data_IF_017418323789
#
_entry.id   IF_017418323789
#
_cell.length_a   1.000
_cell.length_b   1.000
_cell.length_c   1.000
_cell.angle_alpha   90.00
_cell.angle_beta   90.00
_cell.angle_gamma   90.00
#
_symmetry.space_group_name_H-M   'P 1'
#
loop_
_entity.id
_entity.type
_entity.pdbx_description
1 polymer ?
#
# COMPACT_ATOMS: atom_id res chain seq x y z
N UNK A 1 -22.02 16.34 -16.68
CA UNK A 1 -21.72 14.81 -16.32
C UNK A 1 -20.55 14.78 -15.46
N UNK A 2 -20.33 13.88 -14.30
CA UNK A 2 -19.29 13.45 -13.76
C UNK A 2 -18.56 12.54 -14.30
N UNK A 3 -17.22 12.94 -14.13
CA UNK A 3 -16.20 11.93 -14.61
C UNK A 3 -16.19 10.83 -14.55
N UNK A 4 -15.75 10.21 -15.49
CA UNK A 4 -16.14 8.48 -15.62
C UNK A 4 -14.92 7.61 -15.00
N UNK A 5 -15.06 7.25 -14.01
CA UNK A 5 -13.66 6.31 -13.27
C UNK A 5 -13.82 4.92 -13.23
N UNK A 6 -12.73 3.82 -13.36
CA UNK A 6 -12.54 2.92 -13.04
C UNK A 6 -11.80 2.37 -12.04
N UNK A 7 -11.78 1.69 -11.04
CA UNK A 7 -11.56 1.37 -10.39
C UNK A 7 -11.34 -0.58 -9.85
N UNK A 8 -10.15 -0.46 -9.58
CA UNK A 8 -10.00 -2.02 -9.64
C UNK A 8 -9.47 -2.32 -8.23
N UNK A 9 -9.50 -3.40 -7.27
CA UNK A 9 -9.19 -3.56 -5.95
C UNK A 9 -9.73 -2.35 -5.17
N UNK A 10 -11.69 -2.17 -5.52
CA UNK A 10 -12.50 -1.59 -4.18
C UNK A 10 -12.80 -1.71 -3.14
N UNK A 11 -12.71 -3.86 -2.88
CA UNK A 11 -13.37 -4.42 -2.05
C UNK A 11 -12.03 -4.60 -0.96
N UNK A 12 -10.89 -4.17 -0.93
CA UNK A 12 -9.19 -4.08 -0.32
C UNK A 12 -9.35 -2.88 0.58
N UNK A 13 -8.66 -2.45 1.27
CA UNK A 13 -8.46 -2.00 2.32
C UNK A 13 -8.54 -0.18 1.68
N UNK A 14 -7.30 0.05 0.85
CA UNK A 14 -7.38 1.20 0.52
C UNK A 14 -8.31 1.52 -0.91
N UNK A 15 -8.68 0.58 -1.51
CA UNK A 15 -9.67 0.27 -2.27
C UNK A 15 -10.85 1.19 -2.08
N UNK A 16 -11.52 0.45 -0.80
CA UNK A 16 -12.32 0.74 0.04
C UNK A 16 -12.54 2.33 0.02
N UNK A 17 -12.11 2.99 1.11
CA UNK A 17 -11.52 4.26 1.38
C UNK A 17 -11.35 5.12 -0.53
N UNK A 18 -10.54 4.66 -1.14
CA UNK A 18 -11.10 5.47 -2.63
C UNK A 18 -12.40 5.46 -3.16
N UNK A 19 -13.13 4.98 -3.19
CA UNK A 19 -14.38 4.72 -3.31
C UNK A 19 -15.05 5.66 -2.41
N UNK A 20 -15.51 5.35 -1.24
CA UNK A 20 -15.71 5.81 -0.29
C UNK A 20 -15.75 7.63 -0.93
N UNK A 21 -14.43 8.07 -0.74
CA UNK A 21 -13.99 9.31 -1.22
C UNK A 21 -14.49 9.77 -2.60
N UNK A 22 -14.17 9.02 -3.13
CA UNK A 22 -14.32 9.60 -4.61
C UNK A 22 -16.18 9.10 -5.21
N UNK A 23 -17.05 8.48 -4.65
CA UNK A 23 -18.01 8.83 -5.22
C UNK A 23 -19.08 9.48 -5.16
N UNK A 24 -18.91 10.98 -4.50
CA UNK A 24 -19.27 12.22 -4.62
C UNK A 24 -19.12 12.91 -6.16
N UNK A 25 -17.85 12.84 -6.46
CA UNK A 25 -17.14 13.57 -7.55
C UNK A 25 -16.98 12.89 -8.74
N UNK A 26 -17.18 11.46 -8.77
CA UNK A 26 -16.92 10.47 -10.19
C UNK A 26 -17.81 10.02 -10.16
N UNK A 27 -18.26 9.22 -11.25
CA UNK A 27 -19.02 7.99 -11.83
C UNK A 27 -18.30 6.66 -11.71
N UNK A 28 -18.17 5.90 -10.90
CA UNK A 28 -17.22 5.17 -10.80
C UNK A 28 -17.66 3.55 -11.06
N UNK A 29 -17.13 2.78 -11.92
CA UNK A 29 -16.85 1.17 -12.05
C UNK A 29 -16.03 0.71 -11.32
N UNK A 30 -16.49 -0.22 -10.50
CA UNK A 30 -15.54 -1.02 -10.04
C UNK A 30 -14.98 -2.48 -11.05
N UNK A 31 -14.52 -3.14 -10.72
CA UNK A 31 -13.55 -4.35 -11.64
C UNK A 31 -13.45 -4.93 -10.46
N UNK A 32 -13.87 -6.44 -10.35
CA UNK A 32 -13.50 -7.61 -9.16
C UNK A 32 -13.94 -8.82 -9.42
N UNK A 33 -13.30 -9.97 -8.76
CA UNK A 33 -13.96 -11.11 -8.44
C UNK A 33 -15.37 -11.52 -8.27
N UNK A 34 -15.92 -10.30 -7.08
CA UNK A 34 -17.24 -10.49 -6.33
C UNK A 34 -17.83 -9.37 -6.67
N UNK A 35 -19.00 -9.15 -7.12
CA UNK A 35 -19.81 -8.28 -7.21
C UNK A 35 -19.68 -7.75 -5.98
N UNK A 36 -19.29 -6.86 -5.32
CA UNK A 36 -19.79 -6.24 -4.18
C UNK A 36 -20.54 -4.86 -4.40
N UNK A 37 -21.98 -5.03 -3.89
CA UNK A 37 -22.54 -3.72 -3.84
C UNK A 37 -21.74 -2.95 -3.08
N UNK A 38 -21.01 -1.48 -3.75
CA UNK A 38 -21.27 -0.53 -3.24
C UNK A 38 -21.97 0.84 -3.21
N UNK A 39 -22.96 0.53 -2.95
CA UNK A 39 -24.84 1.44 -3.19
C UNK A 39 -24.94 1.53 -4.87
N UNK A 40 -24.82 2.20 -5.27
CA UNK A 40 -25.38 2.88 -6.74
C UNK A 40 -23.91 2.75 -8.05
N UNK A 41 -22.63 2.02 -7.86
CA UNK A 41 -22.10 2.04 -8.31
C UNK A 41 -21.66 0.71 -9.49
N UNK A 42 -22.02 1.38 -10.56
CA UNK A 42 -21.35 -0.40 -11.33
C UNK A 42 -20.13 -1.34 -11.30
N UNK A 43 -20.79 -2.55 -11.77
CA UNK A 43 -19.75 -3.02 -11.39
C UNK A 43 -19.34 -4.17 -12.77
N UNK A 44 -17.90 -4.39 -12.71
CA UNK A 44 -17.55 -5.01 -14.11
C UNK A 44 -17.07 -6.92 -12.69
N UNK A 45 -17.63 -8.17 -13.15
CA UNK A 45 -16.77 -9.12 -12.73
C UNK A 45 -15.78 -9.53 -13.58
N UNK A 46 -14.50 -9.77 -12.74
CA UNK A 46 -13.23 -9.65 -13.80
C UNK A 46 -12.10 -10.23 -12.83
N UNK A 47 -11.58 -11.47 -12.97
CA UNK A 47 -10.39 -11.86 -12.53
C UNK A 47 -9.72 -11.48 -13.06
N UNK A 48 -8.93 -10.14 -13.32
CA UNK A 48 -7.60 -9.86 -13.76
C UNK A 48 -6.21 -10.62 -13.58
N UNK A 49 -6.68 -11.37 -12.80
CA UNK A 49 -4.87 -12.46 -12.53
C UNK A 49 -5.15 -13.60 -12.97
N UNK A 50 -6.16 -13.65 -13.99
CA UNK A 50 -6.57 -14.76 -15.32
C UNK A 50 -7.24 -14.66 -16.27
N UNK A 51 -7.64 -13.63 -16.67
CA UNK A 51 -8.21 -13.02 -18.18
C UNK A 51 -8.25 -11.73 -18.53
N UNK A 52 -8.86 -11.63 -19.44
CA UNK A 52 -9.31 -9.92 -19.91
C UNK A 52 -10.05 -10.17 -20.63
N UNK A 53 -10.65 -8.67 -20.65
CA UNK A 53 -12.39 -8.41 -21.17
C UNK A 53 -12.18 -7.68 -22.67
N UNK A 54 -13.06 -7.88 -23.37
CA UNK A 54 -13.59 -6.64 -24.53
C UNK A 54 -14.45 -6.00 -24.22
N UNK A 55 -15.50 -5.51 -22.99
CA UNK A 55 -16.53 -5.07 -22.55
C UNK A 55 -16.59 -4.48 -21.64
N UNK A 56 -15.08 -3.41 -21.66
CA UNK A 56 -14.86 -2.07 -20.55
C UNK A 56 -15.67 -0.70 -20.76
N UNK A 57 -16.27 -0.40 -19.80
CA UNK A 57 -17.16 0.64 -20.15
C UNK A 57 -15.79 1.78 -20.49
N UNK A 58 -16.12 2.78 -21.15
CA UNK A 58 -14.97 3.66 -21.58
C UNK A 58 -15.27 4.74 -20.20
N UNK A 59 -13.92 5.07 -19.74
CA UNK A 59 -13.58 5.71 -18.56
C UNK A 59 -12.29 6.92 -18.92
N UNK A 60 -12.39 8.13 -18.48
CA UNK A 60 -11.55 8.85 -18.47
C UNK A 60 -9.99 8.85 -17.68
N UNK A 61 -10.45 8.09 -16.15
CA UNK A 61 -9.55 7.75 -15.39
C UNK A 61 -9.78 6.61 -14.44
N UNK A 62 -8.04 5.59 -14.79
CA UNK A 62 -8.48 4.84 -14.07
C UNK A 62 -7.35 4.49 -12.64
N UNK A 63 -7.94 4.18 -11.65
CA UNK A 63 -7.40 3.79 -10.35
C UNK A 63 -7.13 2.14 -10.13
N UNK A 64 -5.53 1.88 -10.89
CA UNK A 64 -5.25 0.38 -10.12
C UNK A 64 -4.79 0.07 -8.93
N UNK A 65 -5.68 -0.04 -7.83
CA UNK A 65 -5.20 -0.66 -6.37
C UNK A 65 -5.22 -2.05 -6.64
N UNK A 66 -5.68 -2.93 -7.33
CA UNK A 66 -5.92 -4.41 -7.26
C UNK A 66 -4.33 -4.50 -6.64
N UNK A 67 -4.17 -5.73 -5.85
CA UNK A 67 -2.63 -5.93 -5.54
C UNK A 67 -3.40 -7.55 -4.55
N UNK A 68 -1.95 -8.35 -4.98
CA UNK A 68 -1.82 -8.91 -3.51
C UNK A 68 -0.38 -8.84 -2.82
N UNK A 69 -0.50 -8.34 -1.17
CA UNK A 69 0.30 -7.84 -0.32
C UNK A 69 0.37 -8.39 0.83
N UNK A 70 1.20 -8.08 1.86
CA UNK A 70 1.30 -8.96 2.70
C UNK A 70 1.25 -10.19 3.44
N UNK A 71 1.41 -11.06 2.98
CA UNK A 71 1.59 -12.39 2.77
C UNK A 71 3.25 -12.69 2.58
N UNK A 72 3.73 -13.52 3.40
CA UNK A 72 5.27 -14.24 2.63
C UNK A 72 4.50 -15.15 2.17
N UNK A 73 5.06 -15.51 1.04
CA UNK A 73 5.13 -16.60 0.12
C UNK A 73 5.92 -18.29 0.96
N UNK A 74 5.17 -19.14 1.16
CA UNK A 74 5.67 -20.25 2.22
C UNK A 74 6.34 -21.45 0.66
N UNK A 75 5.95 -20.95 -0.29
CA UNK A 75 5.89 -22.31 -1.35
C UNK A 75 6.15 -20.74 -2.95
N UNK A 76 7.07 -21.48 -3.76
CA UNK A 76 7.29 -21.11 -5.13
C UNK A 76 6.02 -20.69 -6.27
N UNK A 77 4.69 -21.67 -5.21
CA UNK A 77 3.98 -21.17 -6.35
C UNK A 77 2.69 -20.34 -5.12
N UNK A 78 3.49 -19.76 -4.13
CA UNK A 78 2.61 -18.84 -3.58
C UNK A 78 3.17 -17.36 -4.12
N UNK A 79 4.65 -17.46 -4.29
CA UNK A 79 5.69 -17.16 -4.63
C UNK A 79 5.16 -16.10 -6.39
N UNK A 80 4.23 -17.15 -7.15
CA UNK A 80 4.28 -16.95 -8.44
C UNK A 80 2.99 -15.91 -8.58
N UNK A 81 1.96 -16.20 -7.51
CA UNK A 81 0.65 -15.67 -7.24
C UNK A 81 0.97 -14.18 -7.11
N UNK A 82 2.52 -13.44 -6.69
CA UNK A 82 2.15 -11.90 -6.59
C UNK A 82 2.30 -12.00 -8.00
N UNK A 83 2.98 -12.35 -8.99
CA UNK A 83 3.49 -11.89 -10.71
C UNK A 83 1.92 -11.85 -11.24
N UNK A 84 1.01 -13.38 -11.21
CA UNK A 84 -0.01 -13.20 -11.68
C UNK A 84 -0.90 -12.05 -11.19
N UNK A 85 -1.29 -11.96 -9.93
CA UNK A 85 -1.84 -10.42 -9.70
C UNK A 85 -1.08 -9.42 -9.65
N UNK A 86 -0.48 -9.30 -9.27
CA UNK A 86 0.14 -7.57 -9.28
C UNK A 86 0.80 -7.17 -10.90
N UNK A 87 1.36 -7.78 -11.57
CA UNK A 87 2.33 -7.95 -12.75
C UNK A 87 0.79 -8.27 -14.00
N UNK A 88 1.26 -9.78 -14.15
CA UNK A 88 -0.46 -10.07 -15.23
C UNK A 88 -1.09 -9.47 -15.13
N UNK A 89 -2.27 -9.47 -13.74
CA UNK A 89 -3.55 -8.26 -13.72
C UNK A 89 -3.13 -7.14 -14.28
N UNK A 90 -2.02 -6.47 -14.07
CA UNK A 90 -2.34 -4.87 -14.43
C UNK A 90 -1.82 -5.44 -16.33
N UNK A 91 -1.18 -5.84 -16.85
CA UNK A 91 -1.09 -6.44 -18.24
C UNK A 91 -2.59 -6.51 -19.15
N UNK A 92 -3.57 -7.81 -17.90
CA UNK A 92 -5.01 -7.64 -18.88
C UNK A 92 -5.57 -6.96 -18.04
N UNK A 93 -5.32 -5.64 -17.41
CA UNK A 93 -6.06 -4.12 -17.64
C UNK A 93 -6.09 -4.12 -18.84
N UNK A 94 -4.72 -3.42 -18.77
CA UNK A 94 -3.96 -2.59 -20.24
C UNK A 94 -4.93 -3.18 -21.48
N UNK A 95 -4.61 -4.29 -21.51
CA UNK A 95 -4.90 -5.15 -22.56
C UNK A 95 -6.51 -5.14 -22.94
N UNK A 96 -7.29 -5.08 -22.03
CA UNK A 96 -9.07 -5.17 -21.83
C UNK A 96 -9.52 -3.63 -22.09
N UNK A 97 -8.62 -2.58 -21.33
CA UNK A 97 -8.90 -1.09 -21.91
C UNK A 97 -8.35 -1.01 -23.60
N UNK A 98 -8.06 -1.81 -24.11
CA UNK A 98 -7.25 -1.40 -25.61
C UNK A 98 -8.32 -2.38 -26.68
N UNK A 99 -8.64 -3.98 -25.86
CA UNK A 99 -9.76 -4.83 -26.75
C UNK A 99 -11.03 -3.92 -26.45
N UNK A 100 -11.30 -2.77 -25.87
CA UNK A 100 -12.82 -2.35 -25.37
C UNK A 100 -13.07 -1.05 -25.98
N UNK A 101 -11.53 -0.44 -26.71
CA UNK A 101 -11.13 0.80 -26.86
C UNK A 101 -11.50 2.29 -26.18
N UNK A 102 -11.17 1.71 -24.84
CA UNK A 102 -11.30 2.40 -23.61
C UNK A 102 -9.98 3.18 -23.33
N UNK A 103 -9.43 3.57 -23.74
CA UNK A 103 -8.23 4.50 -23.35
C UNK A 103 -8.39 5.73 -22.34
N UNK A 104 -7.84 5.47 -21.18
CA UNK A 104 -8.31 6.52 -20.37
C UNK A 104 -7.06 7.69 -20.75
N UNK A 105 -7.57 8.77 -20.25
CA UNK A 105 -6.91 9.93 -20.08
C UNK A 105 -5.38 9.84 -18.54
N UNK A 106 -6.01 9.56 -17.92
CA UNK A 106 -5.61 9.46 -16.90
C UNK A 106 -5.30 7.94 -16.15
N UNK A 107 -4.23 7.12 -15.71
CA UNK A 107 -4.09 6.08 -15.24
C UNK A 107 -2.97 6.55 -13.90
N UNK A 108 -3.52 5.41 -12.47
CA UNK A 108 -3.15 6.10 -11.58
C UNK A 108 -2.67 4.61 -10.99
N UNK A 109 -1.66 3.88 -10.51
CA UNK A 109 -1.08 2.80 -10.16
C UNK A 109 -0.78 3.20 -8.70
N UNK A 110 -1.60 2.26 -7.68
CA UNK A 110 -0.75 1.86 -6.35
C UNK A 110 -0.18 0.86 -6.53
N UNK A 111 1.67 1.30 -5.81
CA UNK A 111 2.49 1.05 -5.69
C UNK A 111 3.28 0.92 -4.63
N UNK A 112 4.22 0.46 -3.87
CA UNK A 112 5.04 0.57 -2.56
C UNK A 112 6.40 0.83 -2.26
N UNK A 113 6.59 1.34 -1.35
CA UNK A 113 8.10 1.34 -1.18
C UNK A 113 8.99 0.33 -1.17
N UNK A 114 8.73 -0.45 -0.97
CA UNK A 114 8.96 -2.10 -1.40
C UNK A 114 9.73 -2.27 -2.25
N UNK A 115 9.30 -1.43 -3.73
CA UNK A 115 10.10 -1.25 -4.83
C UNK A 115 11.54 -1.28 -4.33
N UNK A 116 12.13 -0.25 -3.76
CA UNK A 116 13.49 0.26 -3.09
C UNK A 116 14.57 -1.06 -2.48
N UNK A 117 13.69 -1.88 -1.97
CA UNK A 117 14.41 -3.08 -1.44
C UNK A 117 15.63 -2.74 -0.31
N UNK A 118 15.10 -2.18 0.47
CA UNK A 118 16.08 -1.72 1.89
C UNK A 118 15.14 -1.85 3.03
N UNK A 119 15.77 -2.25 3.89
CA UNK A 119 15.42 -2.58 5.62
C UNK A 119 15.72 -1.55 6.29
N UNK A 120 16.47 -0.35 5.93
CA UNK A 120 16.67 0.93 6.57
C UNK A 120 17.17 1.85 5.89
N UNK A 121 17.12 3.10 6.18
CA UNK A 121 17.37 4.25 5.60
C UNK A 121 16.29 5.13 6.37
N UNK A 122 17.11 6.70 5.69
CA UNK A 122 16.46 8.43 6.26
C UNK A 122 15.74 9.19 5.42
N UNK A 123 14.72 9.02 5.06
CA UNK A 123 14.11 10.02 3.65
C UNK A 123 14.61 9.54 2.71
N UNK A 124 14.89 8.43 2.02
CA UNK A 124 14.75 7.55 0.85
C UNK A 124 13.66 8.54 -0.23
N UNK A 125 13.97 9.30 -1.17
CA UNK A 125 13.58 9.24 -2.36
C UNK A 125 12.97 9.00 -3.36
N UNK A 126 12.21 8.97 -4.75
CA UNK A 126 12.13 8.67 -5.88
C UNK A 126 13.42 8.37 -6.54
N UNK A 127 14.41 9.30 -6.21
CA UNK A 127 15.90 8.51 -7.10
C UNK A 127 16.40 7.53 -7.10
N UNK A 128 16.13 6.95 -5.63
CA UNK A 128 17.00 5.57 -4.96
C UNK A 128 16.86 4.46 -6.16
N UNK A 129 17.17 3.83 -6.19
CA UNK A 129 17.13 2.57 -6.87
C UNK A 129 16.27 1.52 -6.73
N UNK A 130 15.65 0.58 -7.51
CA UNK A 130 14.75 0.32 -7.31
C UNK A 130 15.39 -1.35 -7.34
N UNK A 131 15.64 -2.18 -5.77
CA UNK A 131 16.39 -2.87 -5.74
C UNK A 131 15.60 -4.28 -5.02
N UNK A 132 14.03 -4.06 -4.89
CA UNK A 132 13.46 -4.84 -4.44
C UNK A 132 13.26 -6.52 -5.05
N UNK A 133 13.82 -7.39 -3.86
CA UNK A 133 14.20 -8.98 -4.33
C UNK A 133 12.90 -9.76 -4.07
N UNK A 134 12.08 -9.74 -3.20
CA UNK A 134 11.19 -10.08 -2.40
C UNK A 134 10.20 -10.02 -3.89
N UNK A 135 9.03 -11.54 -4.18
CA UNK A 135 8.46 -11.63 -5.43
C UNK A 135 7.15 -10.30 -5.23
N UNK A 136 7.05 -9.64 -4.31
CA UNK A 136 5.85 -8.53 -4.03
C UNK A 136 6.95 -7.65 -4.88
N UNK A 137 7.75 -7.08 -4.39
CA UNK A 137 8.27 -5.75 -4.48
C UNK A 137 8.84 -6.23 -6.00
N UNK A 138 9.46 -7.19 -7.17
CA UNK A 138 9.54 -7.66 -8.03
C UNK A 138 8.77 -7.19 -9.02
N UNK A 139 7.40 -7.77 -8.65
CA UNK A 139 6.03 -8.00 -9.32
C UNK A 139 5.80 -6.54 -9.69
N UNK A 140 5.75 -5.69 -8.45
CA UNK A 140 5.59 -4.11 -8.49
C UNK A 140 6.48 -3.52 -9.40
N UNK A 141 7.57 -3.59 -9.38
CA UNK A 141 8.76 -2.92 -10.05
C UNK A 141 8.15 -3.08 -11.86
N UNK A 142 8.02 -4.62 -11.54
CA UNK A 142 7.77 -4.93 -13.73
C UNK A 142 6.35 -3.98 -13.98
N UNK A 143 5.69 -4.31 -12.88
CA UNK A 143 4.12 -3.00 -13.02
C UNK A 143 4.05 -1.87 -13.36
N UNK A 144 5.07 -1.39 -12.65
CA UNK A 144 5.78 -0.12 -12.72
C UNK A 144 6.46 0.03 -14.38
N UNK A 145 7.57 -0.63 -14.63
CA UNK A 145 8.07 -0.30 -16.02
C UNK A 145 6.88 -0.97 -17.13
N UNK A 146 5.89 -1.71 -16.92
CA UNK A 146 5.22 -2.13 -17.87
C UNK A 146 4.25 -1.00 -18.35
N UNK A 147 3.18 0.02 -17.13
CA UNK A 147 2.75 0.90 -17.25
C UNK A 147 3.65 2.05 -18.00
N UNK A 148 4.59 2.33 -17.26
CA UNK A 148 5.32 3.53 -18.14
C UNK A 148 5.51 3.34 -19.66
N UNK A 149 5.92 2.17 -20.16
CA UNK A 149 6.00 1.75 -21.57
C UNK A 149 4.56 1.82 -21.87
N UNK A 150 3.25 1.47 -21.51
CA UNK A 150 2.10 0.99 -21.84
C UNK A 150 1.36 2.90 -22.08
N UNK A 151 1.78 3.53 -21.12
CA UNK A 151 0.98 4.56 -20.83
C UNK A 151 1.79 5.55 -22.06
N UNK A 152 3.32 5.89 -21.81
CA UNK A 152 3.76 6.50 -22.67
C UNK A 152 3.89 6.73 -24.17
N UNK A 153 3.88 4.86 -24.86
CA UNK A 153 2.99 4.88 -26.21
C UNK A 153 1.30 5.29 -26.62
N UNK A 154 0.91 5.84 -25.40
CA UNK A 154 -0.61 5.92 -25.92
C UNK A 154 -0.98 7.39 -25.39
N UNK A 155 -0.06 8.14 -25.00
CA UNK A 155 0.10 9.59 -24.28
C UNK A 155 -1.19 9.47 -23.39
N UNK A 156 -1.13 8.57 -22.33
CA UNK A 156 -2.04 8.34 -21.21
C UNK A 156 -0.85 9.01 -20.04
N UNK A 157 -1.66 9.83 -19.42
CA UNK A 157 -0.86 10.51 -17.75
C UNK A 157 -0.81 9.59 -16.81
N UNK A 158 0.43 8.96 -16.62
CA UNK A 158 0.40 8.35 -15.48
C UNK A 158 1.01 8.77 -14.07
N UNK A 159 -0.19 8.48 -13.39
CA UNK A 159 0.41 8.49 -11.72
C UNK A 159 0.62 7.55 -10.64
N UNK A 160 2.24 6.87 -10.67
CA UNK A 160 2.63 6.28 -9.23
C UNK A 160 2.25 6.75 -8.17
N UNK A 161 1.60 6.06 -7.11
CA UNK A 161 2.01 6.19 -5.97
C UNK A 161 2.73 5.05 -4.74
N UNK A 162 3.96 5.35 -4.75
CA UNK A 162 4.98 4.36 -3.72
C UNK A 162 4.56 4.55 -2.21
N UNK A 163 3.29 3.87 -1.96
CA UNK A 163 2.81 4.19 -0.28
C UNK A 163 4.07 3.26 0.55
N UNK A 164 4.18 3.74 1.83
CA UNK A 164 5.12 3.00 2.87
C UNK A 164 3.60 2.40 3.84
N UNK A 165 3.21 1.84 4.88
CA UNK A 165 2.79 1.44 6.01
C UNK A 165 1.09 2.37 5.77
N UNK A 166 0.07 1.62 5.52
CA UNK A 166 -1.44 2.64 5.15
C UNK A 166 -1.78 2.55 6.59
N UNK A 167 -2.17 3.46 6.86
CA UNK A 167 -3.12 3.40 8.46
C UNK A 167 -4.30 3.47 8.15
N UNK A 168 -5.49 3.31 8.64
CA UNK A 168 -6.92 3.66 8.53
C UNK A 168 -7.96 3.23 9.68
N UNK A 169 -9.02 2.49 9.29
CA UNK A 169 -9.89 2.01 10.18
C UNK A 169 -9.64 0.49 9.82
N UNK A 170 -9.35 -0.54 10.63
CA UNK A 170 -8.79 -1.73 10.35
C UNK A 170 -7.71 -1.96 9.64
N UNK A 171 -6.90 -1.47 9.95
CA UNK A 171 -5.66 -1.55 8.90
C UNK A 171 -4.65 -3.13 8.75
N UNK A 172 -4.72 -3.63 7.74
CA UNK A 172 -4.44 -5.15 7.20
C UNK A 172 -2.77 -4.74 7.25
N UNK A 173 -2.00 -6.27 7.62
CA UNK A 173 -1.10 -6.05 8.09
C UNK A 173 0.11 -5.73 9.38
N UNK A 174 1.00 -5.53 9.55
CA UNK A 174 1.93 -5.24 10.74
C UNK A 174 0.88 -4.48 11.63
N UNK A 175 0.35 -3.19 10.96
CA UNK A 175 -0.07 -2.15 11.96
C UNK A 175 -1.59 -2.70 12.41
N UNK A 176 -2.22 -3.49 11.50
CA UNK A 176 -3.44 -4.61 12.59
C UNK A 176 -3.14 -5.07 13.44
N UNK A 177 -1.89 -5.89 13.02
CA UNK A 177 -1.53 -6.91 14.08
C UNK A 177 -1.26 -6.18 15.45
N UNK A 178 -0.55 -5.43 15.11
CA UNK A 178 -0.01 -4.30 16.63
C UNK A 178 -1.08 -3.92 17.51
N UNK A 179 -2.23 -3.51 16.51
CA UNK A 179 -3.47 -3.05 17.20
C UNK A 179 -4.30 -4.45 18.28
N UNK A 180 -4.24 -5.31 17.54
CA UNK A 180 -5.42 -6.62 17.75
C UNK A 180 -3.89 -7.33 18.94
N UNK A 181 -2.61 -7.06 18.63
CA UNK A 181 -2.24 -7.24 19.92
C UNK A 181 -1.79 -6.79 21.18
N UNK A 182 -1.54 -5.33 21.08
CA UNK A 182 -2.19 -4.33 22.15
C UNK A 182 -3.73 -4.57 22.85
N UNK A 183 -4.65 -4.65 21.83
CA UNK A 183 -6.04 -4.84 22.19
C UNK A 183 -6.37 -6.21 23.16
N UNK A 184 -5.13 -7.08 22.96
CA UNK A 184 -5.59 -8.58 23.77
C UNK A 184 -4.66 -8.35 24.79
N UNK A 185 -3.85 -7.33 25.13
CA UNK A 185 -2.66 -7.27 26.01
C UNK A 185 -1.58 -8.48 25.82
N UNK A 186 -1.39 -9.29 24.60
CA UNK A 186 -0.18 -9.76 23.84
C UNK A 186 0.64 -8.89 22.94
N UNK A 187 0.75 -8.29 23.19
CA UNK A 187 1.69 -7.38 22.15
C UNK A 187 3.28 -6.76 23.21
N UNK A 188 4.05 -7.64 23.00
CA UNK A 188 5.30 -7.27 23.68
C UNK A 188 6.26 -5.94 22.30
N UNK A 189 6.97 -4.71 23.03
CA UNK A 189 7.68 -3.90 22.66
C UNK A 189 9.03 -4.61 22.96
N UNK A 190 9.71 -3.83 21.65
CA UNK A 190 11.39 -4.54 21.61
C UNK A 190 11.84 -3.27 22.00
N UNK A 191 13.03 -3.42 22.91
CA UNK A 191 13.95 -2.05 23.52
C UNK A 191 13.23 -0.96 23.33
N UNK A 192 13.67 0.00 23.30
CA UNK A 192 12.89 1.38 23.40
C UNK A 192 11.89 1.53 22.26
N UNK A 193 11.90 0.63 21.54
CA UNK A 193 10.83 1.23 19.90
C UNK A 193 11.43 2.41 19.93
N UNK A 194 12.09 3.19 19.29
CA UNK A 194 12.87 4.31 18.82
C UNK A 194 12.78 3.97 17.34
N UNK A 195 12.96 3.38 16.75
CA UNK A 195 13.15 2.96 15.30
C UNK A 195 11.70 3.98 14.55
N UNK A 196 11.85 4.85 13.38
CA UNK A 196 11.39 5.73 12.77
C UNK A 196 10.25 4.56 11.36
N UNK A 197 8.95 4.79 11.16
CA UNK A 197 8.38 4.03 10.18
C UNK A 197 7.79 5.06 9.36
N UNK A 198 8.03 5.24 7.83
CA UNK A 198 6.95 6.17 7.31
C UNK A 198 5.55 5.48 7.01
N UNK A 199 4.41 6.24 7.63
CA UNK A 199 2.74 5.84 7.39
C UNK A 199 2.17 6.81 6.67
N UNK A 200 1.21 6.26 5.77
CA UNK A 200 -0.13 7.27 5.53
C UNK A 200 -1.03 6.77 5.52
N UNK A 201 -2.21 7.71 6.08
CA UNK A 201 -3.46 7.97 6.38
C UNK A 201 -4.29 7.45 4.90
N UNK A 202 -4.90 6.39 5.08
CA UNK A 202 -5.66 6.02 3.63
C UNK A 202 -6.49 6.61 2.72
N UNK A 203 -7.58 7.64 3.76
CA UNK A 203 -8.61 8.56 3.23
C UNK A 203 -7.46 9.95 2.89
N UNK A 204 -6.37 10.33 3.40
CA UNK A 204 -5.42 10.95 2.54
C UNK A 204 -4.88 10.90 1.12
N UNK A 205 -4.81 9.32 1.23
CA UNK A 205 -4.39 8.93 -0.30
C UNK A 205 -5.43 9.02 -1.11
N UNK A 206 -6.59 8.74 -0.81
CA UNK A 206 -7.44 8.93 -1.59
C UNK A 206 -7.93 10.15 -2.16
N UNK A 207 -7.99 11.02 -1.22
CA UNK A 207 -8.66 12.80 -1.41
C UNK A 207 -7.40 13.45 -2.15
N UNK A 208 -6.16 13.03 -2.46
CA UNK A 208 -5.10 13.22 -3.37
C UNK A 208 -5.26 12.99 -4.56
N UNK A 209 -5.30 11.88 -4.63
CA UNK A 209 -5.61 11.65 -6.55
C UNK A 209 -5.92 12.43 -7.46
N UNK A 210 -7.26 13.03 -7.47
CA UNK A 210 -7.92 14.00 -7.89
C UNK A 210 -6.74 15.28 -8.73
N UNK A 211 -5.95 15.55 -7.79
CA UNK A 211 -4.99 16.44 -7.90
C UNK A 211 -3.69 15.82 -8.35
N UNK A 212 -3.12 14.79 -7.93
CA UNK A 212 -2.29 14.38 -8.18
C UNK A 212 -1.96 13.58 -9.46
N UNK A 213 -3.01 13.20 -10.15
CA UNK A 213 -3.36 12.28 -11.31
C UNK A 213 -2.84 13.28 -12.92
N UNK A 214 -2.96 15.23 -12.41
CA UNK A 214 -2.96 15.72 -13.21
C UNK A 214 -1.34 16.41 -13.18
N UNK A 215 -0.51 16.02 -12.18
CA UNK A 215 0.82 16.39 -12.54
C UNK A 215 1.76 15.13 -13.24
N UNK A 216 0.78 13.84 -12.82
CA UNK A 216 1.48 12.55 -13.53
C UNK A 216 2.70 12.61 -12.55
N UNK A 217 3.56 10.88 -12.97
CA UNK A 217 4.92 10.73 -12.62
C UNK A 217 5.03 9.68 -10.94
N UNK A 218 6.31 9.50 -10.56
CA UNK A 218 6.32 9.07 -9.49
C UNK A 218 6.37 9.58 -8.16
N UNK A 219 5.78 9.36 -7.10
CA UNK A 219 5.89 10.04 -5.93
C UNK A 219 5.32 9.15 -4.54
N UNK A 220 6.66 9.19 -3.45
CA UNK A 220 6.31 9.00 -2.34
C UNK A 220 5.25 9.68 -1.60
N UNK A 221 4.45 8.81 -0.54
CA UNK A 221 3.44 9.54 -0.21
C UNK A 221 3.49 9.35 1.66
N UNK A 222 4.03 10.06 2.31
CA UNK A 222 3.85 9.89 3.66
C UNK A 222 3.37 10.72 4.57
N UNK A 223 2.95 10.68 6.02
CA UNK A 223 2.41 11.58 6.90
C UNK A 223 3.19 13.20 7.10
N UNK A 224 4.76 12.64 6.67
CA UNK A 224 5.59 13.50 6.78
C UNK A 224 6.68 13.45 8.02
N UNK A 225 5.59 12.79 9.21
CA UNK A 225 6.10 12.85 10.62
C UNK A 225 7.01 11.49 11.06
N UNK A 226 6.81 10.85 10.16
CA UNK A 226 7.42 9.31 10.59
C UNK A 226 7.31 8.89 11.98
N UNK A 227 6.31 8.53 12.76
CA UNK A 227 6.02 7.93 14.00
C UNK A 227 7.25 6.64 14.46
N UNK A 228 7.71 6.89 15.70
CA UNK A 228 8.52 5.65 16.46
C UNK A 228 7.52 4.58 16.24
N UNK A 229 8.08 3.69 16.55
CA UNK A 229 7.23 2.27 17.30
C UNK A 229 6.86 2.40 18.66
N UNK A 230 7.10 3.00 19.45
CA UNK A 230 6.93 3.38 20.61
C UNK A 230 5.73 4.55 20.90
N UNK A 231 5.74 5.85 19.84
CA UNK A 231 4.71 6.28 19.44
C UNK A 231 3.69 6.14 18.81
N UNK A 232 3.63 4.87 18.07
CA UNK A 232 2.26 4.32 17.79
C UNK A 232 1.89 3.06 18.66
N UNK A 233 2.47 2.64 19.57
CA UNK A 233 2.13 1.85 20.82
C UNK A 233 1.95 2.54 21.50
N UNK A 234 2.36 3.56 21.86
CA UNK A 234 1.30 4.63 22.99
C UNK A 234 -0.08 5.45 22.53
N UNK A 235 0.09 5.49 21.34
CA UNK A 235 -1.17 5.88 20.57
C UNK A 235 -2.07 4.68 20.61
N UNK A 236 -1.91 3.94 20.28
CA UNK A 236 -2.72 2.64 20.23
C UNK A 236 -3.26 2.52 21.46
N UNK A 237 -2.63 2.33 22.39
CA UNK A 237 -2.49 1.99 23.91
C UNK A 237 -3.58 2.80 24.59
N UNK A 238 -3.59 3.85 24.33
CA UNK A 238 -4.32 4.97 24.50
C UNK A 238 -5.88 4.99 24.43
N UNK A 239 -5.41 4.83 22.80
CA UNK A 239 -6.57 5.07 21.92
C UNK A 239 -7.78 4.25 22.63
N UNK A 240 -7.40 2.34 22.70
CA UNK A 240 -7.73 1.27 23.29
C UNK A 240 -8.22 1.43 24.76
N UNK A 241 -7.62 2.33 25.34
CA UNK A 241 -7.82 2.38 26.82
C UNK A 241 -7.22 1.29 27.74
N UNK A 242 -6.03 0.89 26.84
CA UNK A 242 -5.11 -0.12 27.62
C UNK A 242 -3.38 0.20 27.82
N UNK A 243 -3.07 -0.47 28.59
CA UNK A 243 -1.58 -0.55 28.97
C UNK A 243 -0.33 -0.07 28.52
N UNK A 244 0.51 0.89 28.19
CA UNK A 244 1.08 0.62 27.15
C UNK A 244 1.90 -0.36 27.35
N UNK A 245 2.30 -1.34 26.18
CA UNK A 245 3.00 -2.87 25.99
C UNK A 245 4.13 -2.59 26.83
N UNK A 246 4.62 -3.53 27.84
CA UNK A 246 6.08 -3.85 28.16
C UNK A 246 6.82 -4.10 26.84
N UNK A 247 8.12 -3.90 27.58
CA UNK A 247 9.56 -3.80 26.68
C UNK A 247 10.12 -4.92 27.13
N UNK A 248 10.72 -5.87 26.38
CA UNK A 248 11.61 -7.11 26.28
C UNK A 248 12.60 -5.95 25.68
N UNK A 249 13.80 -6.21 26.67
CA UNK A 249 15.39 -5.85 26.37
C UNK A 249 15.97 -6.45 25.33
N UNK A 250 16.89 -5.40 24.83
CA UNK A 250 17.00 -5.49 23.44
C UNK A 250 17.86 -7.05 23.31
N UNK A 251 18.94 -7.16 24.49
CA UNK A 251 20.01 -8.21 24.73
C UNK A 251 18.73 -9.55 24.81
N UNK A 252 17.48 -9.72 25.17
CA UNK A 252 16.72 -10.88 25.32
C UNK A 252 16.27 -11.10 23.86
N UNK A 253 15.37 -9.73 23.03
CA UNK A 253 15.36 -10.07 21.97
C UNK A 253 15.85 -10.52 20.91
N UNK A 254 17.16 -9.85 21.45
CA UNK A 254 18.35 -10.77 20.27
C UNK A 254 18.84 -12.62 20.45
N UNK A 255 18.76 -12.84 22.00
CA UNK A 255 18.48 -14.07 22.10
C UNK A 255 17.60 -15.05 21.55
N UNK A 256 16.53 -14.54 21.55
CA UNK A 256 15.29 -15.13 20.94
C UNK A 256 15.16 -15.35 19.62
N UNK A 257 16.07 -13.96 19.38
CA UNK A 257 16.33 -14.15 17.19
C UNK A 257 17.14 -15.21 16.94
N UNK A 258 18.19 -15.12 17.81
CA UNK A 258 19.12 -16.25 17.71
C UNK A 258 18.31 -17.79 17.80
N UNK A 259 18.05 -18.02 18.05
CA UNK A 259 17.40 -19.50 18.55
C UNK A 259 16.05 -19.69 17.35
N UNK A 260 15.73 -18.49 16.97
CA UNK A 260 14.64 -18.50 15.77
C UNK A 260 15.48 -18.41 14.52
N UNK A 261 16.85 -18.33 14.39
CA UNK A 261 17.57 -18.25 13.41
C UNK A 261 17.77 -20.28 12.90
N UNK A 262 17.81 -21.11 14.10
CA UNK A 262 17.69 -22.05 14.21
C UNK A 262 16.22 -22.95 13.47
N UNK A 263 15.26 -22.34 13.61
CA UNK A 263 13.96 -22.45 13.18
C UNK A 263 13.86 -21.90 11.72
N UNK A 264 14.43 -20.92 11.40
CA UNK A 264 14.68 -20.93 10.05
C UNK A 264 13.51 -19.74 9.65
N UNK A 265 12.89 -19.26 8.61
CA UNK A 265 12.09 -18.62 7.84
C UNK A 265 10.49 -18.60 8.40
N UNK A 266 10.60 -19.84 8.85
CA UNK A 266 9.20 -20.25 9.98
C UNK A 266 9.13 -19.58 11.28
N UNK A 267 10.48 -18.83 12.18
CA UNK A 267 10.26 -18.81 13.06
C UNK A 267 9.42 -17.24 13.43
N UNK A 268 8.58 -17.16 14.03
CA UNK A 268 7.75 -16.14 14.62
C UNK A 268 9.18 -14.59 14.82
N UNK A 269 10.14 -14.87 15.24
CA UNK A 269 11.15 -13.61 15.11
C UNK A 269 12.31 -14.55 15.02
N UNK A 270 13.43 -13.99 14.26
CA UNK A 270 14.83 -14.42 13.67
C UNK A 270 15.57 -12.90 13.70
N UNK A 271 16.82 -13.14 13.63
CA UNK A 271 17.43 -11.71 13.11
C UNK A 271 17.12 -10.65 12.63
N UNK A 272 16.90 -11.08 11.26
CA UNK A 272 16.17 -9.89 10.31
C UNK A 272 15.07 -9.76 10.02
N UNK A 273 14.16 -10.41 10.88
CA UNK A 273 12.63 -9.63 10.97
C UNK A 273 12.63 -8.92 12.34
N UNK A 274 14.25 -9.52 12.98
CA UNK A 274 14.27 -8.30 14.39
C UNK A 274 14.91 -6.95 13.89
N UNK A 275 15.78 -6.88 13.16
CA UNK A 275 16.64 -5.90 12.20
C UNK A 275 15.36 -5.12 11.63
N UNK A 276 14.56 -5.49 10.89
CA UNK A 276 13.85 -4.71 10.41
C UNK A 276 12.85 -4.14 11.44
N UNK A 277 12.30 -4.71 12.52
CA UNK A 277 11.38 -4.09 13.58
C UNK A 277 12.37 -2.96 14.10
N UNK A 278 14.02 -3.19 14.27
CA UNK A 278 14.48 -1.83 15.11
C UNK A 278 15.05 -0.65 14.03
N UNK A 279 15.26 -0.92 12.83
CA UNK A 279 15.74 -0.34 12.06
C UNK A 279 14.86 1.16 11.57
N UNK A 280 15.28 1.86 11.44
CA UNK A 280 14.68 3.44 10.96
C UNK A 280 14.57 3.10 9.59
N UNK A 281 13.25 3.08 9.04
CA UNK A 281 12.91 3.14 6.95
C UNK A 281 12.11 4.55 7.02
N UNK A 282 12.72 5.29 6.68
CA UNK A 282 11.60 6.88 6.18
C UNK A 282 11.91 6.87 4.47
N UNK A 283 10.53 7.24 4.03
CA UNK A 283 11.01 7.77 3.16
C UNK A 283 10.05 9.25 2.96
N UNK A 284 10.93 10.03 1.52
CA UNK A 284 10.50 11.56 1.69
C UNK A 284 9.52 12.12 0.59
N UNK A 285 8.73 12.71 1.22
CA UNK A 285 7.37 13.08 0.49
C UNK A 285 7.41 14.66 -0.43
N UNK A 286 9.03 15.10 -0.18
CA UNK A 286 8.92 16.69 -0.73
C UNK A 286 8.52 16.67 -2.06
N UNK A 287 8.63 15.77 -2.71
CA UNK A 287 8.36 15.94 -4.20
C UNK A 287 6.76 16.23 -4.70
N UNK A 288 6.26 14.82 -3.41
CA UNK A 288 4.50 15.09 -3.90
C UNK A 288 4.16 16.79 -3.15
N UNK A 289 4.82 17.32 -2.03
CA UNK A 289 4.41 18.53 -1.49
C UNK A 289 4.53 19.45 -2.42
N UNK A 290 5.60 19.68 -3.32
CA UNK A 290 6.30 20.49 -4.15
C UNK A 290 5.38 20.61 -5.68
N UNK A 291 5.05 19.11 -6.00
CA UNK A 291 4.06 18.99 -7.48
C UNK A 291 2.86 19.47 -7.40
N UNK A 292 2.32 18.69 -5.91
CA UNK A 292 0.63 19.05 -5.98
C UNK A 292 -0.01 19.35 -4.37
N UNK A 293 0.95 19.90 -3.94
CA UNK A 293 0.50 20.86 -2.53
C UNK A 293 -0.15 19.21 -1.29
N UNK A 294 0.94 18.64 -1.19
CA UNK A 294 0.73 17.58 -0.69
C UNK A 294 0.46 18.11 1.22
N UNK A 295 -0.32 17.60 1.38
CA UNK A 295 -0.51 18.25 2.98
C UNK A 295 -1.35 16.76 3.48
N UNK A 296 -0.53 16.08 4.01
CA UNK A 296 -1.20 14.69 5.10
C UNK A 296 -1.68 15.35 6.36
N UNK A 297 -2.60 14.22 6.85
CA UNK A 297 -2.68 13.99 8.18
C UNK A 297 -1.54 13.44 9.03
N UNK A 298 -1.09 13.85 10.31
CA UNK A 298 -0.48 12.83 10.87
C UNK A 298 -1.27 12.08 11.34
N UNK A 299 -0.93 10.68 11.03
CA UNK A 299 -0.77 9.02 10.99
C UNK A 299 -1.72 9.32 12.93
N UNK A 300 -0.91 9.37 13.44
CA UNK A 300 -1.22 8.88 15.59
C UNK A 300 -2.22 10.06 15.82
N UNK A 301 -2.41 10.99 15.36
CA UNK A 301 -3.74 12.32 15.85
C UNK A 301 -4.83 11.29 15.15
N UNK A 302 -4.91 11.00 13.73
CA UNK A 302 -6.07 10.07 12.98
C UNK A 302 -6.46 8.87 14.06
N UNK A 303 -5.06 8.21 14.42
CA UNK A 303 -5.41 6.80 14.77
C UNK A 303 -6.28 6.83 15.90
N UNK A 304 -5.73 7.82 17.22
CA UNK A 304 -6.51 8.28 18.39
C UNK A 304 -7.91 7.98 18.47
N UNK A 305 -8.52 8.78 16.91
CA UNK A 305 -9.76 9.07 16.92
C UNK A 305 -11.07 8.01 15.96
N UNK A 306 -10.33 6.86 15.41
CA UNK A 306 -10.59 5.88 15.12
C UNK A 306 -10.75 4.63 15.80
N UNK A 307 -9.88 4.42 16.96
CA UNK A 307 -10.14 3.08 17.88
C UNK A 307 -10.89 3.32 18.99
#
# INVERSE_FOLDING_TARGET
MKTSLLLTGASGFLGTEILHTLRSAYDITTIGRNGAEYGQTSHVKMDLSREKSKELPACEVVVHCAGKAHVVPASPEEADEFYKVNLYGTVHLCESLEASDAIPVYFVFISTVAVYGVDEGVLINEQHALNGDTPYARSKIQAEHYLTEWCGQRDVQLLILRLPLIAGPEPPGNLGAMIRGISSGRYLSIGEAAARKSVVWAGDVAAVIPLAMKEGGVYNLTDGYHPSFRELETCIATALRKKTPSAIPMGIAKMIAGVGNLLGKRAPVNSDKLRKITSTLTFDDGKARRAFNWQPSRVIDKLSSVL
#
